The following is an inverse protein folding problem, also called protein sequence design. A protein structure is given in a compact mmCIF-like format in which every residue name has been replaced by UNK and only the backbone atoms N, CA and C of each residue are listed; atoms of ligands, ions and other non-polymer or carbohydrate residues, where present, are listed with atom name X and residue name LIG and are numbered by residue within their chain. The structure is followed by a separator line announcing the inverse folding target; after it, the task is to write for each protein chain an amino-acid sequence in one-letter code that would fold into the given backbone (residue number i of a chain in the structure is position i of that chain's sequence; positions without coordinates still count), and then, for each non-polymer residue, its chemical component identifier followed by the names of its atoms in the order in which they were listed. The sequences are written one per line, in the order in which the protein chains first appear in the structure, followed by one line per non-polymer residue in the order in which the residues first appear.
data_IF_564664151211
#
_entry.id   IF_564664151211
#
_cell.length_a   1.000
_cell.length_b   1.000
_cell.length_c   1.000
_cell.angle_alpha   90.00
_cell.angle_beta   90.00
_cell.angle_gamma   90.00
#
_symmetry.space_group_name_H-M   'P 1'
#
loop_
_entity.id
_entity.type
_entity.pdbx_description
1 polymer ?
#
# COMPACT_ATOMS: atom_id res chain seq x y z
N UNK A 1 -14.40 -12.07 14.58
CA UNK A 1 -12.91 -11.25 15.23
C UNK A 1 -13.64 -10.54 16.18
N UNK A 2 -12.94 -10.66 17.24
CA UNK A 2 -12.59 -10.01 18.37
C UNK A 2 -12.23 -8.35 17.77
N UNK A 3 -13.07 -7.31 18.09
CA UNK A 3 -12.63 -6.11 18.01
C UNK A 3 -11.46 -5.38 18.54
N UNK A 4 -10.61 -5.40 17.28
CA UNK A 4 -9.03 -4.45 17.32
C UNK A 4 -9.15 -3.69 17.81
N UNK A 5 -8.77 -3.35 19.30
CA UNK A 5 -8.36 -2.05 19.72
C UNK A 5 -8.50 -0.68 18.58
N UNK A 6 -8.81 0.51 19.09
CA UNK A 6 -8.87 1.55 18.47
C UNK A 6 -7.24 2.40 18.48
N UNK A 7 -6.70 1.53 19.72
CA UNK A 7 -5.39 2.15 19.53
C UNK A 7 -4.39 1.27 18.01
N UNK A 8 -4.59 0.12 18.08
CA UNK A 8 -4.04 -0.81 17.02
C UNK A 8 -4.46 -0.10 15.61
N UNK A 9 -6.05 -0.05 15.37
CA UNK A 9 -6.21 0.76 14.20
C UNK A 9 -5.72 1.85 13.89
N UNK A 10 -5.23 2.77 15.12
CA UNK A 10 -4.86 4.21 14.97
C UNK A 10 -3.19 3.33 14.20
N UNK A 11 -2.36 2.70 14.89
CA UNK A 11 -1.29 2.19 14.72
C UNK A 11 -1.33 1.69 13.38
N UNK A 12 -2.23 1.25 12.47
CA UNK A 12 -1.73 0.65 11.21
C UNK A 12 -2.59 1.76 10.13
N UNK A 13 -3.27 2.82 10.76
CA UNK A 13 -3.30 4.24 9.65
C UNK A 13 -2.26 5.02 9.74
N UNK A 14 -1.18 5.07 10.87
CA UNK A 14 -0.07 5.97 10.98
C UNK A 14 1.18 5.40 10.67
N UNK A 15 1.06 4.21 10.42
CA UNK A 15 2.37 2.78 9.40
C UNK A 15 1.99 3.38 7.96
N UNK A 16 0.68 3.07 7.64
CA UNK A 16 0.09 3.31 6.10
C UNK A 16 0.69 4.62 5.78
N UNK A 17 -0.04 5.88 6.57
CA UNK A 17 0.63 6.98 6.49
C UNK A 17 2.04 7.20 6.26
N UNK A 18 3.54 6.84 6.92
CA UNK A 18 4.14 7.23 6.78
C UNK A 18 5.18 6.56 5.72
N UNK A 19 4.46 5.14 4.96
CA UNK A 19 4.87 4.57 4.14
C UNK A 19 4.24 5.12 2.72
N UNK A 20 3.41 5.97 3.00
CA UNK A 20 2.45 6.68 1.82
C UNK A 20 3.55 7.16 0.62
N UNK A 21 3.38 6.96 -0.27
CA UNK A 21 4.87 7.67 -1.12
C UNK A 21 4.20 9.63 -1.65
N UNK A 22 4.69 9.80 -0.95
CA UNK A 22 4.01 11.41 -1.64
C UNK A 22 4.44 12.08 -2.83
N UNK A 23 3.96 12.85 -3.78
CA UNK A 23 4.48 13.79 -4.71
C UNK A 23 5.88 13.68 -4.54
N UNK A 24 6.24 14.78 -3.85
CA UNK A 24 7.63 15.03 -3.41
C UNK A 24 8.67 13.85 -3.30
N UNK A 25 8.17 12.87 -2.92
CA UNK A 25 9.06 11.60 -2.62
C UNK A 25 9.18 10.28 -3.76
N UNK A 26 8.21 10.49 -4.96
CA UNK A 26 7.53 9.97 -5.94
C UNK A 26 8.94 9.51 -6.79
N UNK A 27 9.61 10.44 -7.53
CA UNK A 27 10.80 10.55 -8.11
C UNK A 27 11.87 9.13 -7.32
N UNK A 28 12.20 9.85 -5.81
CA UNK A 28 12.83 8.91 -5.23
C UNK A 28 12.27 7.41 -4.76
N UNK A 29 11.13 7.35 -4.74
CA UNK A 29 10.95 5.95 -4.27
C UNK A 29 10.16 5.15 -4.72
N UNK A 30 9.61 5.68 -6.36
CA UNK A 30 8.85 5.04 -6.81
C UNK A 30 9.21 3.69 -7.74
N UNK A 31 10.35 2.92 -7.88
CA UNK A 31 11.50 2.09 -8.31
C UNK A 31 12.16 1.46 -7.05
N UNK A 32 11.97 2.17 -5.26
CA UNK A 32 12.41 1.42 -4.60
C UNK A 32 11.15 0.14 -4.33
N UNK A 33 11.76 -1.23 -4.48
CA UNK A 33 10.77 -2.26 -4.76
C UNK A 33 10.58 -2.79 -3.05
N UNK A 34 11.61 -2.72 -2.36
CA UNK A 34 11.38 -2.74 -0.43
C UNK A 34 10.35 -1.57 0.00
N UNK A 35 10.19 -0.47 -0.69
CA UNK A 35 9.58 0.44 0.33
C UNK A 35 7.84 0.24 -0.59
N UNK A 36 7.84 -0.10 -1.76
CA UNK A 36 6.68 -0.18 -2.06
C UNK A 36 5.92 -1.71 -2.17
N UNK A 37 6.19 -2.58 -1.69
CA UNK A 37 5.59 -3.91 -0.90
C UNK A 37 5.60 -3.35 0.04
N UNK A 38 6.80 -2.36 1.19
CA UNK A 38 6.00 -2.27 2.52
C UNK A 38 5.19 -1.30 2.58
N UNK A 39 4.70 -0.16 1.57
CA UNK A 39 3.53 0.41 1.37
C UNK A 39 2.29 -0.79 1.52
N UNK A 40 2.14 -1.36 0.51
CA UNK A 40 1.13 -1.95 -0.22
C UNK A 40 0.68 -2.98 1.24
N UNK A 41 1.93 -3.57 1.87
CA UNK A 41 1.41 -4.32 2.87
C UNK A 41 0.59 -3.90 3.99
N UNK A 42 1.48 -1.95 4.33
CA UNK A 42 0.76 -1.60 5.39
C UNK A 42 -1.19 -1.27 5.25
N UNK A 43 -1.03 -1.13 3.70
CA UNK A 43 -2.34 -0.40 3.07
C UNK A 43 -3.28 -1.62 3.79
N UNK A 44 -2.93 -3.19 3.25
CA UNK A 44 -3.04 -4.16 3.08
C UNK A 44 -4.11 -4.73 4.82
N UNK A 45 -2.79 -4.58 5.80
CA UNK A 45 -3.38 -4.49 7.24
C UNK A 45 -4.60 -3.56 7.47
N UNK A 46 -4.03 -2.27 7.28
CA UNK A 46 -4.64 -1.25 7.52
C UNK A 46 -6.44 -1.47 7.24
N UNK A 47 -6.67 -1.70 6.08
CA UNK A 47 -7.89 -2.45 5.18
C UNK A 47 -8.37 -3.58 6.42
N UNK A 48 -7.19 -4.56 6.63
CA UNK A 48 -8.05 -6.06 7.15
C UNK A 48 -8.81 -5.56 8.92
N UNK A 49 -7.89 -4.35 8.98
CA UNK A 49 -8.14 -4.06 11.02
C UNK A 49 -9.64 -2.84 10.97
N UNK A 50 -9.66 -2.23 9.93
CA UNK A 50 -10.56 -1.22 9.74
C UNK A 50 -11.82 -1.64 9.29
N UNK A 51 -12.09 -2.42 7.99
CA UNK A 51 -13.02 -3.23 7.30
C UNK A 51 -13.53 -4.45 7.01
N UNK A 52 -12.58 -4.82 7.68
CA UNK A 52 -12.43 -6.75 7.90
C UNK A 52 -13.27 -7.30 6.65
N UNK A 53 -14.27 -8.16 6.53
CA UNK A 53 -14.65 -9.02 5.50
C UNK A 53 -14.82 -8.54 4.13
N UNK A 54 -15.26 -7.13 4.26
CA UNK A 54 -15.86 -6.32 3.28
C UNK A 54 -14.61 -5.75 2.56
N UNK A 55 -13.25 -5.58 2.92
CA UNK A 55 -11.94 -5.51 2.14
C UNK A 55 -11.43 -6.11 1.76
N UNK A 56 -11.40 -7.68 1.95
CA UNK A 56 -11.00 -9.23 1.40
C UNK A 56 -10.19 -9.16 -0.24
N UNK A 57 -11.12 -8.46 -1.00
CA UNK A 57 -10.99 -8.26 -2.73
C UNK A 57 -9.32 -7.29 -2.38
N UNK A 58 -9.85 -6.38 -1.90
CA UNK A 58 -8.77 -5.20 -2.07
C UNK A 58 -7.43 -5.35 -0.89
N UNK A 59 -7.36 -6.28 -0.44
CA UNK A 59 -6.18 -7.20 0.61
C UNK A 59 -5.63 -8.06 -0.37
N UNK A 60 -6.42 -8.63 -1.55
CA UNK A 60 -5.57 -9.44 -1.65
C UNK A 60 -4.90 -8.90 -3.27
N UNK A 61 -5.88 -7.79 -3.65
CA UNK A 61 -4.62 -7.04 -4.65
C UNK A 61 -3.71 -6.49 -4.16
N UNK A 62 -3.62 -6.01 -2.97
CA UNK A 62 -2.67 -5.37 -2.75
C UNK A 62 -1.39 -6.58 -2.18
N UNK A 63 -1.74 -7.58 -1.60
CA UNK A 63 -0.73 -8.61 -1.06
C UNK A 63 -0.02 -8.99 -2.50
N UNK A 64 -0.66 -9.10 -3.29
CA UNK A 64 -0.10 -9.78 -4.94
C UNK A 64 0.39 -8.54 -5.12
N UNK A 65 0.33 -7.02 -5.40
CA UNK A 65 1.29 -6.06 -6.04
C UNK A 65 2.80 -6.49 -4.86
N UNK A 66 2.35 -6.19 -3.46
CA UNK A 66 3.30 -6.72 -2.90
C UNK A 66 4.40 -7.43 -3.26
N UNK A 67 3.70 -8.95 -3.67
CA UNK A 67 4.59 -9.83 -3.84
C UNK A 67 5.21 -9.81 -5.08
N UNK A 68 4.77 -8.97 -6.39
CA UNK A 68 5.35 -8.69 -7.62
C UNK A 68 5.96 -7.79 -7.37
N UNK A 69 5.83 -6.77 -6.47
CA UNK A 69 7.32 -5.68 -6.36
C UNK A 69 8.95 -6.62 -5.71
N UNK A 70 8.63 -7.72 -4.73
CA UNK A 70 9.38 -8.43 -4.32
C UNK A 70 10.00 -9.43 -5.36
N UNK A 71 9.49 -10.17 -5.80
CA UNK A 71 9.30 -10.19 -7.24
C UNK A 71 10.43 -10.27 -8.07
N UNK A 72 10.67 -8.70 -8.37
CA UNK A 72 11.05 -7.72 -9.36
C UNK A 72 10.01 -7.85 -10.53
N UNK A 73 9.10 -7.97 -10.73
CA UNK A 73 7.81 -8.87 -11.61
C UNK A 73 6.90 -7.14 -11.62
N UNK A 74 7.04 -6.12 -11.22
CA UNK A 74 6.45 -5.12 -11.27
C UNK A 74 7.36 -3.89 -11.74
N UNK A 75 7.21 -3.42 -12.76
CA UNK A 75 8.04 -1.79 -13.09
C UNK A 75 7.24 -0.73 -12.85
N UNK A 76 7.99 0.43 -12.83
CA UNK A 76 7.15 1.72 -12.27
C UNK A 76 6.17 2.16 -13.03
N UNK A 77 4.83 2.25 -12.63
CA UNK A 77 3.89 3.09 -14.03
C UNK A 77 4.08 4.05 -14.77
N UNK A 78 5.56 4.77 -14.57
CA UNK A 78 5.67 6.06 -15.21
C UNK A 78 5.06 7.23 -14.40
N UNK A 79 5.44 8.53 -14.78
CA UNK A 79 5.25 9.61 -13.73
C UNK A 79 3.29 10.31 -13.81
N UNK A 80 3.00 10.68 -12.74
CA UNK A 80 1.57 10.21 -11.90
C UNK A 80 1.11 11.94 -13.42
N UNK A 81 1.98 12.22 -13.43
CA UNK A 81 2.16 14.01 -14.11
C UNK A 81 1.60 13.53 -15.79
N UNK A 82 1.40 12.18 -16.37
CA UNK A 82 1.39 12.15 -17.77
C UNK A 82 -0.13 11.47 -17.85
N UNK A 83 -0.70 10.58 -17.23
CA UNK A 83 -2.17 10.42 -16.95
C UNK A 83 -3.56 11.09 -17.31
N UNK A 84 -3.20 12.52 -18.35
CA UNK A 84 -4.45 13.48 -18.55
C UNK A 84 -4.72 13.14 -19.73
N UNK A 85 -3.92 12.20 -20.97
CA UNK A 85 -4.22 12.04 -22.01
C UNK A 85 -4.68 10.64 -22.37
N UNK A 86 -6.07 10.00 -22.35
CA UNK A 86 -6.77 9.15 -23.24
C UNK A 86 -7.86 8.89 -22.44
#
# INVERSE_FOLDING_TARGET
MEQVSASVQQLAQDLHGALSISDRDWHRLKSDRHHRAAEQLAAALQILLLQGAEGDQAVLELLQSAERWLKREQRDPGCPHTQRAR
#
